data_IF_462951987900
#
_entry.id   IF_462951987900
#
_cell.length_a   1.000
_cell.length_b   1.000
_cell.length_c   1.000
_cell.angle_alpha   90.00
_cell.angle_beta   90.00
_cell.angle_gamma   90.00
#
_symmetry.space_group_name_H-M   'P 1'
#
loop_
_entity.id
_entity.type
_entity.pdbx_description
1 polymer ?
#
# COMPACT_ATOMS: atom_id res chain seq x y z
N UNK A 1 14.68 -15.94 -4.57
CA UNK A 1 13.06 -15.46 -5.65
C UNK A 1 11.71 -15.17 -4.33
N UNK A 2 11.13 -14.17 -4.88
CA UNK A 2 9.80 -13.90 -4.34
C UNK A 2 8.54 -14.04 -4.89
N UNK A 3 7.60 -14.13 -4.60
CA UNK A 3 6.54 -13.92 -4.97
C UNK A 3 5.97 -12.38 -4.81
N UNK A 4 5.45 -11.99 -5.53
CA UNK A 4 5.54 -10.19 -6.27
C UNK A 4 3.67 -10.26 -6.71
N UNK A 5 2.89 -9.16 -6.25
CA UNK A 5 1.97 -8.46 -6.75
C UNK A 5 1.94 -8.00 -7.93
N UNK A 6 1.34 -8.92 -8.94
CA UNK A 6 1.89 -7.97 -10.52
C UNK A 6 0.66 -6.93 -10.17
N UNK A 7 0.25 -5.67 -10.29
CA UNK A 7 -0.70 -4.96 -10.74
C UNK A 7 -0.91 -4.67 -11.93
N UNK A 8 -2.34 -4.51 -12.39
CA UNK A 8 -3.27 -4.85 -14.00
C UNK A 8 -3.49 -3.12 -13.97
N UNK A 9 -2.87 -2.64 -14.73
CA UNK A 9 -3.64 -1.04 -14.84
C UNK A 9 -4.81 -0.94 -15.18
N UNK A 10 -5.76 0.20 -14.44
CA UNK A 10 -7.43 -0.43 -14.45
C UNK A 10 -7.83 -1.42 -14.00
N UNK A 11 -7.76 -2.04 -13.60
CA UNK A 11 -8.23 -3.48 -12.83
C UNK A 11 -8.08 -3.35 -11.25
N UNK A 12 -9.03 -4.45 -10.87
CA UNK A 12 -9.15 -4.49 -9.24
C UNK A 12 -8.36 -6.28 -9.27
N UNK A 13 -7.75 -6.75 -10.20
CA UNK A 13 -7.53 -8.27 -10.41
C UNK A 13 -6.14 -8.18 -10.66
N UNK A 14 -5.33 -8.86 -10.07
CA UNK A 14 -3.77 -8.79 -9.73
C UNK A 14 -2.86 -10.64 -10.22
N UNK A 15 -1.98 -10.17 -10.76
CA UNK A 15 -1.32 -11.66 -11.43
C UNK A 15 -0.24 -12.05 -10.13
N UNK A 16 0.04 -13.18 -9.90
CA UNK A 16 0.56 -14.01 -9.09
C UNK A 16 2.34 -13.87 -10.08
N UNK A 17 3.25 -12.85 -9.59
CA UNK A 17 4.79 -12.75 -10.34
C UNK A 17 5.42 -13.46 -9.87
N UNK A 18 6.40 -13.82 -9.72
CA UNK A 18 7.86 -14.78 -9.53
C UNK A 18 9.10 -14.02 -9.80
N UNK A 19 9.86 -13.28 -8.63
CA UNK A 19 11.10 -12.27 -9.55
C UNK A 19 12.12 -12.35 -8.62
N UNK A 20 13.11 -12.26 -9.18
CA UNK A 20 14.77 -12.06 -8.18
C UNK A 20 14.85 -10.63 -7.45
N UNK A 21 15.04 -10.71 -6.65
CA UNK A 21 14.81 -9.24 -5.33
C UNK A 21 16.48 -9.26 -4.80
N UNK A 22 16.20 -8.07 -4.50
CA UNK A 22 18.00 -7.89 -4.25
C UNK A 22 17.65 -7.32 -2.65
N UNK A 23 18.73 -8.19 -1.71
CA UNK A 23 18.66 -7.98 -0.55
C UNK A 23 20.13 -7.57 0.07
N UNK A 24 19.97 -7.12 1.13
CA UNK A 24 21.25 -6.04 1.79
C UNK A 24 21.41 -6.00 3.14
N UNK A 25 21.89 -7.12 3.92
CA UNK A 25 22.29 -7.36 5.44
C UNK A 25 20.67 -8.31 5.85
N UNK A 26 20.24 -8.76 4.51
CA UNK A 26 19.59 -9.92 4.77
C UNK A 26 17.43 -9.16 4.87
N UNK A 27 17.89 -8.00 4.42
CA UNK A 27 16.51 -7.31 4.27
C UNK A 27 16.33 -6.94 2.68
N UNK A 28 14.99 -6.93 2.45
CA UNK A 28 15.08 -6.80 0.83
C UNK A 28 14.56 -5.66 0.67
N UNK A 29 15.21 -4.72 -0.33
CA UNK A 29 14.96 -3.41 -0.89
C UNK A 29 14.36 -3.39 -1.92
N UNK A 30 13.33 -2.32 -2.16
CA UNK A 30 12.47 -1.76 -2.89
C UNK A 30 13.37 -1.61 -4.34
N UNK A 31 13.38 -2.25 -5.49
CA UNK A 31 13.89 -1.57 -6.35
C UNK A 31 12.73 -0.61 -7.65
N UNK A 32 12.81 0.61 -7.26
CA UNK A 32 12.26 1.59 -8.49
C UNK A 32 12.21 1.18 -9.81
N UNK A 33 13.53 1.00 -10.22
CA UNK A 33 14.39 0.63 -11.38
C UNK A 33 13.50 -0.55 -12.11
N UNK A 34 13.27 -0.98 -11.13
CA UNK A 34 12.61 -3.05 -11.57
C UNK A 34 11.23 -2.54 -11.35
N UNK A 35 10.45 -1.22 -10.93
CA UNK A 35 9.28 -1.32 -10.09
C UNK A 35 9.26 -2.64 -9.24
N UNK A 36 9.94 -2.73 -8.47
CA UNK A 36 9.93 -3.67 -7.58
C UNK A 36 9.54 -3.03 -5.88
N UNK A 37 8.32 -2.64 -5.26
CA UNK A 37 8.06 -2.26 -4.06
C UNK A 37 7.85 -2.87 -2.92
N UNK A 38 8.14 -2.45 -1.91
CA UNK A 38 7.73 -2.77 -0.06
C UNK A 38 6.30 -2.45 -0.47
N UNK A 39 5.09 -3.24 0.17
CA UNK A 39 4.23 -3.38 0.38
C UNK A 39 3.90 -3.76 1.95
N UNK A 40 3.06 -3.29 2.44
CA UNK A 40 2.60 -4.10 3.96
C UNK A 40 1.05 -3.49 4.58
N UNK A 41 0.69 -4.29 5.20
CA UNK A 41 -0.58 -4.57 5.58
C UNK A 41 -0.55 -4.49 7.15
N UNK A 42 -0.93 -3.45 7.90
CA UNK A 42 -0.56 -3.42 9.35
C UNK A 42 -1.90 -3.61 10.26
N UNK A 43 -2.33 -4.42 11.28
CA UNK A 43 -2.98 -4.58 11.78
C UNK A 43 -3.80 -3.42 12.97
N UNK A 44 -5.03 -2.89 12.66
CA UNK A 44 -4.89 -1.18 13.37
C UNK A 44 -5.89 -1.71 14.90
N UNK A 45 -7.14 -2.65 14.39
CA UNK A 45 -8.56 -2.68 15.60
C UNK A 45 -8.03 -3.16 16.85
N UNK A 46 -7.07 -4.30 16.83
CA UNK A 46 -6.80 -4.99 18.44
C UNK A 46 -5.67 -4.71 18.81
N UNK A 47 -4.61 -4.11 17.56
CA UNK A 47 -3.21 -3.82 18.52
C UNK A 47 -2.63 -4.88 18.42
N UNK A 48 -3.10 -6.11 17.48
CA UNK A 48 -2.34 -7.42 17.76
C UNK A 48 -0.82 -7.63 17.43
N UNK A 49 -0.40 -5.99 17.06
CA UNK A 49 0.66 -6.25 16.56
C UNK A 49 1.34 -7.21 14.99
N UNK A 50 0.45 -7.27 14.33
CA UNK A 50 0.25 -8.22 13.25
C UNK A 50 0.89 -7.20 12.08
N UNK A 51 1.54 -7.71 11.17
CA UNK A 51 1.88 -6.73 9.71
C UNK A 51 2.07 -7.69 8.66
N UNK A 52 1.62 -7.80 7.58
CA UNK A 52 1.93 -8.65 6.87
C UNK A 52 2.97 -8.20 5.33
N UNK A 53 3.72 -8.32 4.82
CA UNK A 53 4.45 -8.37 4.02
C UNK A 53 4.44 -8.56 2.91
N UNK A 54 4.53 -7.89 1.56
CA UNK A 54 4.55 -8.19 0.21
C UNK A 54 5.58 -7.65 -0.43
N UNK A 55 5.79 -7.79 -1.35
CA UNK A 55 6.45 -6.75 -2.72
C UNK A 55 5.10 -6.91 -3.73
N UNK A 56 5.26 -5.48 -4.06
CA UNK A 56 4.27 -5.16 -5.50
C UNK A 56 4.73 -4.88 -6.57
N UNK A 57 4.21 -4.98 -8.15
CA UNK A 57 5.24 -4.58 -9.01
C UNK A 57 3.81 -3.86 -10.36
N UNK A 58 4.12 -2.89 -10.97
CA UNK A 58 3.46 -2.31 -11.83
C UNK A 58 2.92 -1.15 -11.11
N UNK A 59 2.99 -0.70 -9.42
CA UNK A 59 2.71 0.57 -9.21
C UNK A 59 3.35 1.74 -9.50
N UNK A 60 4.81 2.25 -9.85
CA UNK A 60 5.35 2.88 -10.84
C UNK A 60 6.17 4.25 -9.54
N UNK A 61 5.86 3.67 -8.29
CA UNK A 61 6.08 4.85 -7.51
C UNK A 61 8.15 4.83 -7.61
N UNK A 62 8.74 6.14 -7.67
CA UNK A 62 9.77 6.28 -7.89
C UNK A 62 10.90 6.17 -5.85
N UNK A 63 10.23 6.83 -5.30
CA UNK A 63 10.23 7.43 -4.26
C UNK A 63 9.40 7.70 -2.97
N UNK A 64 9.72 7.98 -1.99
CA UNK A 64 8.41 7.99 -0.99
C UNK A 64 7.68 6.88 -0.42
N UNK A 65 6.41 7.17 -0.03
CA UNK A 65 5.57 6.60 0.42
C UNK A 65 3.81 6.58 0.40
N UNK A 66 3.22 5.56 0.05
CA UNK A 66 1.62 5.85 0.61
C UNK A 66 0.82 5.12 1.27
N UNK A 67 0.26 5.57 2.14
CA UNK A 67 -0.64 4.96 3.11
C UNK A 67 -1.93 5.15 3.46
N UNK A 68 -2.92 3.93 3.55
CA UNK A 68 -4.19 4.13 3.50
C UNK A 68 -4.97 3.28 4.82
N UNK A 69 -5.44 3.78 5.14
CA UNK A 69 -6.69 3.00 6.52
C UNK A 69 -7.90 2.10 5.69
N UNK A 70 -8.19 3.26 3.94
CA UNK A 70 -9.00 2.46 3.02
C UNK A 70 -8.37 1.57 2.53
N UNK A 71 -8.72 -0.04 3.10
CA UNK A 71 -7.64 -1.12 2.31
C UNK A 71 -8.69 -2.13 2.59
N UNK A 72 -9.86 -2.64 1.57
CA UNK A 72 -11.07 -3.56 1.20
C UNK A 72 -10.45 -4.91 1.32
N UNK A 73 -11.37 -5.58 1.95
CA UNK A 73 -12.43 -4.89 3.25
C UNK A 73 -12.51 -5.09 4.38
N UNK A 74 -11.19 -5.61 5.27
CA UNK A 74 -10.61 -5.33 6.29
C UNK A 74 -10.50 -4.06 7.46
N UNK A 75 -9.84 -3.16 6.04
CA UNK A 75 -9.79 -1.85 6.46
C UNK A 75 -8.37 -1.65 7.52
N UNK A 76 -7.60 -2.45 7.33
CA UNK A 76 -6.10 -2.79 8.06
C UNK A 76 -5.78 -1.48 7.51
N UNK A 77 -4.42 -0.81 7.97
CA UNK A 77 -3.58 0.37 7.33
C UNK A 77 -2.73 -0.36 6.44
N UNK A 78 -2.66 -0.64 4.89
CA UNK A 78 -2.27 -0.40 3.82
C UNK A 78 -1.22 0.72 3.68
N UNK A 79 0.05 0.14 3.34
CA UNK A 79 1.23 1.28 2.92
C UNK A 79 2.10 0.75 1.61
N UNK A 80 2.60 1.39 0.53
CA UNK A 80 3.43 1.14 -0.44
C UNK A 80 4.54 2.22 -0.23
N UNK A 81 5.68 1.70 -0.51
CA UNK A 81 6.71 2.60 -0.22
C UNK A 81 8.18 2.48 -1.00
N UNK A 82 9.26 2.95 -1.08
CA UNK A 82 10.71 2.75 -1.74
C UNK A 82 11.79 2.43 -0.39
N UNK A 83 11.74 3.58 0.30
CA UNK A 83 12.60 3.51 1.89
C UNK A 83 11.77 3.27 2.70
N UNK A 84 12.30 2.76 3.84
CA UNK A 84 11.35 2.26 5.41
C UNK A 84 11.01 3.05 6.10
N UNK A 85 12.30 4.89 5.61
CA UNK A 85 12.33 6.01 6.60
C UNK A 85 10.46 6.38 6.42
N UNK A 86 10.17 6.85 5.11
CA UNK A 86 9.53 7.11 4.43
C UNK A 86 7.96 6.34 4.29
N UNK A 87 8.06 4.97 4.69
CA UNK A 87 6.64 4.05 4.85
C UNK A 87 6.22 4.02 6.28
N UNK A 88 7.17 4.23 7.49
CA UNK A 88 7.00 4.61 8.57
C UNK A 88 6.52 5.44 8.65
N UNK A 89 7.27 6.66 8.60
CA UNK A 89 6.87 7.97 8.45
C UNK A 89 4.68 8.32 7.84
N UNK A 90 4.73 7.68 6.86
CA UNK A 90 3.36 7.17 6.02
C UNK A 90 2.10 6.78 6.97
N UNK A 91 2.63 5.46 7.62
CA UNK A 91 1.72 4.72 8.42
C UNK A 91 1.48 5.52 9.90
N UNK A 92 2.49 5.92 10.78
CA UNK A 92 2.52 6.77 11.46
C UNK A 92 1.91 7.92 11.88
N UNK A 93 1.79 8.71 10.69
CA UNK A 93 0.87 9.48 10.02
C UNK A 93 -0.71 9.33 9.97
N UNK A 94 -0.72 8.46 9.40
CA UNK A 94 -2.19 7.50 9.22
C UNK A 94 -2.76 7.46 10.87
N UNK A 95 -1.68 7.07 11.17
CA UNK A 95 -2.11 6.91 12.75
C UNK A 95 -2.96 7.75 14.45
N UNK A 96 -1.71 8.82 13.24
CA UNK A 96 -2.06 10.28 14.64
C UNK A 96 -3.48 11.10 13.98
N UNK A 97 -3.50 10.72 12.54
CA UNK A 97 -5.04 11.41 12.01
C UNK A 97 -6.16 10.63 12.90
N UNK A 98 -5.97 9.82 13.33
CA UNK A 98 -6.76 8.51 13.72
C UNK A 98 -7.78 7.76 12.28
N UNK A 99 -6.88 7.89 11.42
CA UNK A 99 -7.19 7.09 10.07
C UNK A 99 -7.24 7.81 8.76
N UNK A 100 -6.97 7.44 8.08
CA UNK A 100 -6.99 8.47 6.84
C UNK A 100 -5.94 8.17 5.19
N UNK A 101 -5.32 8.68 4.68
CA UNK A 101 -4.63 8.79 4.23
C UNK A 101 -3.36 10.06 3.71
N UNK A 102 -1.71 9.45 3.28
CA UNK A 102 -0.83 9.91 3.53
C UNK A 102 0.32 9.98 2.27
N UNK A 103 0.60 10.85 2.03
CA UNK A 103 1.99 10.76 0.87
C UNK A 103 3.30 11.17 1.45
N UNK A 104 3.92 10.91 1.28
CA UNK A 104 5.31 10.93 2.11
C UNK A 104 6.22 10.83 0.81
N UNK A 105 7.13 11.70 1.06
CA UNK A 105 8.41 11.73 0.13
C UNK A 105 9.95 12.68 1.26
N UNK A 106 10.67 11.77 1.72
CA UNK A 106 11.84 12.91 2.47
C UNK A 106 11.74 12.30 3.14
N UNK A 107 10.21 11.38 4.10
CA UNK A 107 10.26 11.81 5.60
C UNK A 107 9.19 13.37 5.68
N UNK A 108 9.16 13.29 4.84
CA UNK A 108 8.28 15.00 4.96
C UNK A 108 6.66 14.75 4.40
N UNK A 109 5.47 14.99 5.13
CA UNK A 109 4.27 14.80 4.32
C UNK A 109 4.06 16.26 3.12
N UNK A 110 3.75 15.59 2.28
CA UNK A 110 3.26 16.46 1.13
C UNK A 110 2.01 16.21 0.47
N UNK A 111 1.15 15.09 0.93
CA UNK A 111 -0.63 15.38 1.57
C UNK A 111 -1.19 14.37 1.82
N UNK A 112 -2.18 15.02 2.50
CA UNK A 112 -2.85 13.86 3.92
C UNK A 112 -4.66 14.17 3.31
N UNK A 113 -5.19 13.38 3.76
CA UNK A 113 -6.28 13.65 4.24
C UNK A 113 -6.89 12.67 5.34
N UNK A 114 -7.61 13.57 6.44
CA UNK A 114 -8.08 13.04 7.69
C UNK A 114 -9.37 12.05 7.40
N UNK A 115 -9.67 11.12 7.60
CA UNK A 115 -11.01 10.18 8.04
C UNK A 115 -11.43 9.78 9.52
N UNK A 116 -11.50 11.08 10.22
CA UNK A 116 -11.60 9.99 11.65
C UNK A 116 -12.93 9.68 11.69
N UNK A 117 -13.81 9.06 11.05
CA UNK A 117 -15.00 8.20 11.66
C UNK A 117 -14.39 6.92 10.52
N UNK A 118 -13.72 6.24 11.77
CA UNK A 118 -13.21 4.47 10.89
C UNK A 118 -12.33 4.94 10.30
N UNK A 119 -11.34 5.82 10.29
CA UNK A 119 -11.03 5.89 9.08
C UNK A 119 -11.06 5.58 7.52
N UNK A 120 -12.32 5.89 7.46
CA UNK A 120 -12.92 5.73 6.12
C UNK A 120 -14.18 6.53 5.36
N UNK A 121 -14.70 7.48 6.59
CA UNK A 121 -15.35 9.32 6.40
C UNK A 121 -14.72 10.29 6.94
N UNK A 122 -14.73 11.44 6.68
CA UNK A 122 -14.82 12.78 7.02
C UNK A 122 -16.02 13.12 7.29
N UNK A 123 -15.58 13.86 8.46
CA UNK A 123 -16.94 15.16 9.07
C UNK A 123 -16.87 16.48 8.31
N UNK A 124 -16.04 16.71 7.37
CA UNK A 124 -15.63 17.75 6.60
C UNK A 124 -16.75 17.73 4.96
N UNK A 125 -17.06 18.84 4.14
CA UNK A 125 -17.58 19.19 3.12
C UNK A 125 -16.89 18.29 2.09
N UNK A 126 -17.52 17.82 0.90
CA UNK A 126 -17.29 17.15 -0.06
C UNK A 126 -16.19 17.89 -0.57
N UNK A 127 -16.49 19.39 -0.73
CA UNK A 127 -15.76 20.13 -1.57
C UNK A 127 -14.03 19.68 -0.96
N UNK A 128 -13.72 19.48 0.51
CA UNK A 128 -12.57 19.76 1.30
C UNK A 128 -12.39 18.47 0.87
N UNK A 129 -12.95 17.32 1.07
CA UNK A 129 -12.79 16.13 1.03
C UNK A 129 -11.64 15.73 -0.59
N UNK A 130 -12.66 16.86 -1.89
CA UNK A 130 -12.60 16.50 -3.04
C UNK A 130 -11.04 17.19 -3.18
N UNK A 131 -10.82 18.28 -2.47
CA UNK A 131 -9.23 19.18 -2.91
C UNK A 131 -8.39 18.13 -2.57
N UNK A 132 -8.68 17.69 -1.01
CA UNK A 132 -7.29 16.96 -0.26
C UNK A 132 -7.49 15.50 -1.07
N UNK A 133 -8.63 14.69 -1.80
CA UNK A 133 -8.33 13.80 -2.56
C UNK A 133 -7.31 13.64 -3.72
N UNK A 134 -7.58 15.23 -4.16
CA UNK A 134 -6.78 15.57 -5.37
C UNK A 134 -5.93 16.02 -5.66
N UNK A 135 -5.33 16.64 -4.00
CA UNK A 135 -3.76 16.87 -3.97
C UNK A 135 -3.28 15.63 -3.41
N UNK A 136 -3.60 14.49 -2.49
CA UNK A 136 -3.01 12.86 -2.67
C UNK A 136 -2.67 12.50 -4.20
N UNK A 137 -3.67 12.70 -4.92
CA UNK A 137 -3.61 11.95 -6.07
C UNK A 137 -2.25 12.69 -6.79
N UNK A 138 -2.35 13.73 -7.30
CA UNK A 138 -1.21 15.09 -7.72
C UNK A 138 0.34 14.75 -6.72
N UNK A 139 0.28 14.41 -5.59
CA UNK A 139 1.36 14.61 -4.86
C UNK A 139 1.76 12.78 -5.52
N UNK A 140 1.09 11.82 -5.30
CA UNK A 140 1.93 10.52 -5.62
C UNK A 140 2.17 10.57 -7.34
N UNK A 141 1.38 11.05 -8.23
CA UNK A 141 1.66 11.01 -9.42
C UNK A 141 3.52 12.02 -9.81
N UNK A 142 3.78 12.99 -8.35
CA UNK A 142 5.08 13.88 -8.88
C UNK A 142 6.07 13.11 -8.04
N UNK A 143 5.66 11.65 -7.40
CA UNK A 143 6.29 10.41 -7.16
C UNK A 143 6.51 9.31 -7.94
N UNK A 144 6.22 9.66 -8.98
CA UNK A 144 6.56 9.21 -10.49
C UNK A 144 5.70 7.68 -10.42
N UNK A 145 4.17 7.85 -9.94
CA UNK A 145 3.30 6.69 -10.09
C UNK A 145 2.56 6.85 -11.20
N UNK A 146 2.71 5.92 -12.36
CA UNK A 146 1.82 6.40 -14.00
C UNK A 146 0.05 5.91 -13.29
N UNK A 147 -0.03 5.01 -12.40
CA UNK A 147 -1.63 4.53 -12.21
C UNK A 147 -2.68 5.60 -12.09
N UNK A 148 -3.66 5.72 -12.55
CA UNK A 148 -4.70 7.22 -12.95
C UNK A 148 -5.16 7.13 -11.28
N UNK A 149 -5.36 6.21 -11.05
CA UNK A 149 -6.12 6.49 -8.95
C UNK A 149 -5.11 5.37 -8.72
N UNK A 150 -3.97 5.72 -8.06
CA UNK A 150 -2.94 5.14 -7.22
C UNK A 150 -3.64 4.90 -5.54
N UNK A 151 -4.68 5.55 -5.38
CA UNK A 151 -5.62 5.40 -3.92
C UNK A 151 -6.35 4.15 -3.99
N UNK A 152 -7.11 4.21 -5.08
CA UNK A 152 -7.79 3.10 -5.37
C UNK A 152 -6.98 2.12 -5.58
N UNK A 153 -6.01 1.81 -6.58
CA UNK A 153 -5.28 0.87 -6.43
C UNK A 153 -4.76 0.26 -5.51
N UNK A 154 -4.46 1.29 -4.54
CA UNK A 154 -3.49 0.59 -3.43
C UNK A 154 -4.59 -0.10 -2.42
N UNK A 155 -6.00 0.23 -2.47
CA UNK A 155 -6.76 0.03 -1.56
C UNK A 155 -7.45 -1.34 -1.97
N UNK A 156 -7.24 -1.75 -3.30
CA UNK A 156 -7.59 -2.97 -3.96
C UNK A 156 -6.20 -4.36 -3.43
N UNK A 157 -5.50 -3.64 -3.22
CA UNK A 157 -4.00 -4.46 -3.08
C UNK A 157 -4.43 -5.59 -1.35
N UNK A 158 -5.64 -5.52 -0.69
CA UNK A 158 -5.84 -6.34 0.80
C UNK A 158 -7.03 -6.56 0.69
N UNK A 159 -7.36 -7.11 -0.63
CA UNK A 159 -9.07 -7.56 -0.93
C UNK A 159 -8.43 -8.87 -0.95
N UNK A 160 -8.43 -10.05 0.40
CA UNK A 160 -8.49 -11.72 -0.20
C UNK A 160 -9.49 -12.56 -1.28
N UNK A 161 -10.12 -11.71 -1.52
CA UNK A 161 -11.28 -12.30 -2.41
C UNK A 161 -11.18 -11.94 -3.75
N UNK A 162 -10.30 -11.16 -4.37
CA UNK A 162 -10.63 -11.06 -5.74
C UNK A 162 -9.17 -11.65 -6.22
N UNK A 163 -8.89 -12.35 -7.34
CA UNK A 163 -7.53 -13.15 -7.90
C UNK A 163 -6.56 -11.76 -7.99
N UNK A 164 -5.25 -12.40 -7.83
CA UNK A 164 -4.97 -13.64 -8.10
C UNK A 164 -3.65 -13.83 -6.71
N UNK A 165 -3.12 -12.87 -6.14
CA UNK A 165 -2.19 -12.68 -4.88
C UNK A 165 -2.91 -10.93 -4.43
N UNK A 166 -3.20 -11.51 -3.32
CA UNK A 166 -3.18 -10.39 -2.49
C UNK A 166 -2.58 -10.26 -0.90
N UNK A 167 -2.65 -9.32 0.11
CA UNK A 167 -2.00 -9.20 0.92
C UNK A 167 -2.49 -8.90 2.43
N UNK A 168 -2.76 -9.51 3.14
CA UNK A 168 -3.67 -9.48 4.75
C UNK A 168 -2.65 -8.96 5.68
N UNK A 169 -3.06 -8.41 6.80
CA UNK A 169 -2.11 -8.70 7.86
C UNK A 169 -1.56 -10.04 8.47
N UNK A 170 -1.88 -10.97 7.88
CA UNK A 170 -1.20 -12.26 8.47
C UNK A 170 -0.31 -13.02 6.94
N UNK A 171 -0.18 -11.87 5.90
CA UNK A 171 0.74 -12.35 4.90
C UNK A 171 0.07 -12.39 3.12
N UNK A 172 0.46 -12.93 2.72
CA UNK A 172 0.31 -13.21 1.03
C UNK A 172 -0.92 -14.22 1.43
N UNK A 173 -1.86 -13.94 0.55
CA UNK A 173 -3.10 -14.99 0.25
C UNK A 173 -2.77 -15.32 -1.78
N UNK A 174 -2.84 -16.33 -1.71
CA UNK A 174 -3.17 -17.23 -2.80
C UNK A 174 -4.92 -17.02 -3.11
N UNK A 175 -5.59 -16.34 -3.90
CA UNK A 175 -6.91 -15.94 -3.67
C UNK A 175 -7.29 -17.23 -4.53
N UNK A 176 -6.63 -17.26 -5.42
CA UNK A 176 -7.50 -19.27 -6.28
C UNK A 176 -7.28 -20.25 -5.56
N UNK A 177 -6.31 -20.30 -4.61
CA UNK A 177 -6.48 -21.39 -3.89
C UNK A 177 -6.76 -21.74 -2.57
N UNK A 178 -7.23 -20.26 -1.77
CA UNK A 178 -7.82 -19.52 -0.98
C UNK A 178 -6.76 -20.12 0.67
N UNK A 179 -5.54 -20.01 -0.14
CA UNK A 179 -4.21 -20.42 1.56
C UNK A 179 -3.76 -18.92 1.37
N UNK A 180 -2.95 -18.96 2.76
CA UNK A 180 -1.80 -18.17 2.52
C UNK A 180 -0.47 -18.62 2.38
N UNK A 181 0.22 -17.93 1.73
CA UNK A 181 1.46 -18.54 0.63
C UNK A 181 2.95 -17.86 1.19
N UNK A 182 3.57 -18.57 1.40
CA UNK A 182 5.18 -17.66 2.02
C UNK A 182 5.50 -16.54 0.61
N UNK A 183 6.26 -15.45 1.27
CA UNK A 183 6.80 -14.45 0.27
C UNK A 183 7.76 -15.01 -0.67
N UNK A 184 8.48 -15.75 0.56
CA UNK A 184 9.61 -16.38 -0.33
C UNK A 184 9.39 -17.77 -1.30
N UNK A 185 10.46 -18.13 -2.05
CA UNK A 185 10.26 -19.39 -2.48
C UNK A 185 11.62 -20.28 -2.67
N UNK A 186 11.52 -21.36 -2.33
CA UNK A 186 12.96 -22.59 -1.90
C UNK A 186 13.41 -22.19 -3.48
#
# INVERSE_FOLDING_TARGET
>A
RARVIGVIPDQIVTETLVCDVGATDGYIESSPARDILKIFVVERHHGSGQVGKGLIKGFGLQRGAIASTIAHDSHNIIVVGVRDADIIKAVTAVNKMGGGIAVVDDEHLLATLELPIAGLMSDQSLEVVSAHMGALVRAAHSLGVTLKDPIMTLSFMALPVIPSLKLTDLGLVDVARFEHVDLFLD
#
